data_IF_274587355802
#
_entry.id   IF_274587355802
#
_cell.length_a   1.000
_cell.length_b   1.000
_cell.length_c   1.000
_cell.angle_alpha   90.00
_cell.angle_beta   90.00
_cell.angle_gamma   90.00
#
_symmetry.space_group_name_H-M   'P 1'
#
loop_
_entity.id
_entity.type
_entity.pdbx_description
1 polymer ?
#
# COMPACT_ATOMS: atom_id res chain seq x y z
N UNK A 1 -1.03 41.82 2.69
CA UNK A 1 -1.22 41.45 4.02
C UNK A 1 -2.45 41.16 3.96
N UNK A 2 -3.01 39.37 4.21
CA UNK A 2 -4.18 39.33 3.39
C UNK A 2 -5.09 39.10 4.68
N UNK A 3 -4.64 38.46 6.04
CA UNK A 3 -5.09 37.81 7.26
C UNK A 3 -4.76 38.51 7.95
N UNK A 4 -6.18 38.98 8.82
CA UNK A 4 -6.15 40.04 10.79
C UNK A 4 -5.98 39.06 11.24
N UNK A 5 -5.88 37.79 11.21
CA UNK A 5 -5.12 37.22 12.76
C UNK A 5 -5.56 35.39 12.10
N UNK A 6 -4.18 35.01 12.99
CA UNK A 6 -3.57 33.75 12.20
C UNK A 6 -2.68 33.28 13.61
N UNK A 7 -3.31 31.44 13.76
CA UNK A 7 -2.20 30.60 14.69
C UNK A 7 -2.42 29.52 14.57
N UNK A 8 -1.45 28.43 14.96
CA UNK A 8 -1.29 27.00 14.87
C UNK A 8 -0.37 26.61 15.07
N UNK A 9 -0.76 25.14 14.99
CA UNK A 9 0.54 23.97 14.48
C UNK A 9 1.46 23.52 13.43
N UNK A 10 1.59 22.84 13.29
CA UNK A 10 2.15 22.01 11.70
C UNK A 10 0.70 21.45 10.99
N UNK A 11 0.40 21.14 11.54
CA UNK A 11 -0.67 19.78 10.97
C UNK A 11 -2.48 20.71 11.11
N UNK A 12 -2.40 21.54 11.66
CA UNK A 12 -3.74 22.56 11.36
C UNK A 12 -3.65 24.05 12.23
N UNK A 13 -3.93 24.92 11.49
CA UNK A 13 -4.45 26.49 11.87
C UNK A 13 -5.83 27.08 11.32
N UNK A 14 -5.75 27.91 12.35
CA UNK A 14 -6.94 28.50 12.37
C UNK A 14 -6.48 30.16 11.61
N UNK A 15 -7.38 31.10 11.39
CA UNK A 15 -7.25 32.36 10.50
C UNK A 15 -8.67 33.11 10.77
N UNK A 16 -8.46 34.55 10.42
CA UNK A 16 -9.67 35.56 10.59
C UNK A 16 -8.89 36.28 9.11
N UNK A 17 -10.13 36.50 8.48
CA UNK A 17 -10.14 36.61 6.64
C UNK A 17 -10.99 38.30 6.58
N UNK A 18 -11.04 38.76 5.79
CA UNK A 18 -12.11 39.59 5.57
C UNK A 18 -12.15 39.05 4.20
N UNK A 19 -13.75 38.76 4.18
CA UNK A 19 -14.37 38.15 3.04
C UNK A 19 -13.93 39.16 1.28
N UNK A 20 -13.46 40.08 1.62
CA UNK A 20 -12.92 40.83 -0.15
C UNK A 20 -11.28 40.15 -0.29
N UNK A 21 -10.72 39.39 1.26
CA UNK A 21 -9.42 39.15 0.59
C UNK A 21 -9.41 37.69 0.28
N UNK A 22 -10.13 36.57 0.51
CA UNK A 22 -10.39 35.46 0.07
C UNK A 22 -9.69 35.30 -1.06
N UNK A 23 -9.85 36.15 -2.34
CA UNK A 23 -9.74 35.27 -3.67
C UNK A 23 -7.87 35.76 -3.82
N UNK A 24 -7.17 36.87 -2.94
CA UNK A 24 -6.23 37.31 -3.38
C UNK A 24 -5.37 36.29 -2.08
N UNK A 25 -5.88 36.07 -0.90
CA UNK A 25 -5.29 35.06 0.13
C UNK A 25 -5.43 33.49 -0.67
N UNK A 26 -5.68 33.24 -1.58
CA UNK A 26 -6.06 31.51 -2.38
C UNK A 26 -4.83 31.95 -3.33
N UNK A 27 -4.69 33.02 -4.29
CA UNK A 27 -3.72 33.07 -4.67
C UNK A 27 -2.49 33.25 -4.16
N UNK A 28 -1.90 33.79 -3.42
CA UNK A 28 -0.71 34.07 -2.37
C UNK A 28 -0.53 32.68 -1.91
N UNK A 29 -1.57 31.99 -1.42
CA UNK A 29 -1.70 30.66 -0.70
C UNK A 29 -1.14 29.72 -1.59
N UNK A 30 -1.61 29.04 -3.00
CA UNK A 30 -1.47 28.63 -3.75
C UNK A 30 0.18 28.79 -4.32
N UNK A 31 0.73 29.92 -4.43
CA UNK A 31 1.85 29.99 -5.26
C UNK A 31 2.55 29.64 -4.00
N UNK A 32 2.49 29.77 -2.64
CA UNK A 32 3.31 29.15 -1.41
C UNK A 32 3.26 28.14 -1.85
N UNK A 33 1.96 27.48 -1.89
CA UNK A 33 1.55 25.50 -1.75
C UNK A 33 2.93 24.92 -2.82
N UNK A 34 2.57 25.60 -3.96
CA UNK A 34 3.05 24.99 -4.95
C UNK A 34 4.95 25.59 -5.43
N UNK A 35 5.25 26.40 -4.63
CA UNK A 35 6.61 26.88 -4.52
C UNK A 35 7.39 25.55 -3.07
N UNK A 36 6.20 24.80 -2.60
CA UNK A 36 6.86 24.14 -1.05
C UNK A 36 6.48 22.60 -1.12
N UNK A 37 5.90 22.06 -1.90
CA UNK A 37 5.37 20.60 -1.82
C UNK A 37 5.94 20.18 -3.21
N UNK A 38 6.31 19.14 -2.63
CA UNK A 38 6.39 18.15 -3.97
C UNK A 38 5.16 17.50 -4.52
N UNK A 39 5.39 17.02 -5.56
CA UNK A 39 4.36 16.62 -6.19
C UNK A 39 3.73 14.63 -5.58
N UNK A 40 5.11 14.64 -5.11
CA UNK A 40 5.13 13.03 -4.17
C UNK A 40 4.46 13.05 -2.52
N UNK A 41 4.51 14.55 -2.61
CA UNK A 41 3.75 15.17 -1.02
C UNK A 41 2.02 15.07 -1.10
N UNK A 42 1.65 14.96 -2.32
CA UNK A 42 0.13 15.60 -3.06
C UNK A 42 -0.69 13.99 -2.81
N UNK A 43 0.80 12.83 -3.00
CA UNK A 43 -0.48 11.63 -2.92
C UNK A 43 -0.60 10.71 -1.86
N UNK A 44 -1.19 10.41 -1.28
CA UNK A 44 -1.86 9.61 0.11
C UNK A 44 -0.91 8.52 0.34
N UNK A 45 -0.16 8.66 1.03
CA UNK A 45 0.91 7.58 1.78
C UNK A 45 0.25 6.47 2.37
N UNK A 46 0.66 5.48 2.21
CA UNK A 46 0.18 4.19 3.00
C UNK A 46 1.58 3.21 3.91
N UNK A 47 1.76 4.00 4.89
CA UNK A 47 2.99 3.51 5.83
C UNK A 47 2.57 1.91 6.02
N UNK A 48 3.30 1.25 6.01
CA UNK A 48 3.27 -0.02 6.28
C UNK A 48 4.73 -0.37 7.28
N UNK A 49 4.46 -1.29 8.07
CA UNK A 49 5.63 -1.67 8.91
C UNK A 49 6.06 -2.83 8.55
N UNK A 50 5.31 -4.29 7.93
CA UNK A 50 5.90 -5.05 7.50
C UNK A 50 5.44 -5.44 6.21
N UNK A 51 6.21 -6.39 4.99
CA UNK A 51 5.27 -7.13 4.29
C UNK A 51 5.35 -8.62 4.76
N UNK A 52 4.82 -9.60 4.76
CA UNK A 52 4.45 -10.48 5.07
C UNK A 52 3.98 -11.49 3.70
N UNK A 53 3.96 -12.75 4.01
CA UNK A 53 3.10 -13.59 3.22
C UNK A 53 1.75 -14.35 3.94
N UNK A 54 1.31 -14.86 3.24
CA UNK A 54 -0.19 -15.21 4.17
C UNK A 54 0.24 -16.47 4.84
N UNK A 55 0.86 -17.13 4.61
CA UNK A 55 1.51 -18.27 5.57
C UNK A 55 1.57 -17.64 7.19
N UNK A 56 2.32 -16.45 7.17
CA UNK A 56 2.45 -15.64 8.24
C UNK A 56 1.36 -15.56 9.53
N UNK A 57 0.02 -14.92 8.71
CA UNK A 57 -0.74 -14.58 9.23
C UNK A 57 -2.00 -15.40 9.79
N UNK A 58 -1.10 -15.81 10.93
CA UNK A 58 -1.77 -16.72 11.96
C UNK A 58 -2.04 -15.99 13.28
N UNK A 59 -3.13 -16.58 14.19
CA UNK A 59 -4.21 -16.20 15.23
C UNK A 59 -2.85 -15.66 16.66
N UNK A 60 -1.55 -16.48 16.80
CA UNK A 60 -0.80 -16.69 17.48
C UNK A 60 -0.14 -15.25 16.68
N UNK A 61 0.49 -14.48 15.79
CA UNK A 61 1.19 -13.36 15.33
C UNK A 61 0.13 -12.51 15.80
N UNK A 62 -1.23 -13.03 15.55
CA UNK A 62 -2.59 -11.10 16.40
C UNK A 62 -2.31 -11.52 16.86
N UNK A 63 -1.96 -12.36 18.33
CA UNK A 63 -1.69 -12.42 19.72
C UNK A 63 -0.60 -11.65 20.06
N UNK A 64 0.71 -11.55 19.35
CA UNK A 64 1.82 -10.90 19.51
C UNK A 64 2.20 -9.55 19.15
N UNK A 65 1.49 -9.41 18.48
CA UNK A 65 0.98 -7.79 17.79
C UNK A 65 0.25 -7.22 18.28
N UNK A 66 -1.43 -7.77 19.54
CA UNK A 66 -2.12 -6.81 20.14
C UNK A 66 -1.08 -6.71 21.44
N UNK A 67 -0.03 -7.47 21.95
CA UNK A 67 0.91 -6.98 22.73
C UNK A 67 1.05 -5.29 22.85
N UNK A 68 1.38 -5.00 21.39
CA UNK A 68 2.45 -3.36 21.20
C UNK A 68 1.28 -2.20 22.15
N UNK A 69 -0.17 -3.05 21.93
CA UNK A 69 -1.05 -1.82 22.70
C UNK A 69 -0.37 -1.42 23.83
N UNK A 70 -0.75 0.02 24.32
CA UNK A 70 -1.66 1.12 23.97
C UNK A 70 -1.51 1.65 22.42
N UNK A 71 -2.73 1.46 21.20
CA UNK A 71 -2.43 2.15 20.33
C UNK A 71 -3.16 3.31 20.33
N UNK A 72 -2.77 4.48 19.79
CA UNK A 72 -2.97 5.47 19.63
C UNK A 72 -1.99 6.45 18.45
N UNK A 73 -2.20 8.03 18.99
CA UNK A 73 -1.31 8.80 17.45
C UNK A 73 0.09 8.86 17.76
N UNK A 74 0.86 8.47 19.44
CA UNK A 74 1.75 8.33 19.12
C UNK A 74 2.57 6.86 19.32
N UNK A 75 1.46 5.86 18.94
CA UNK A 75 1.57 3.95 18.75
C UNK A 75 0.49 3.72 18.09
N UNK A 76 0.75 4.08 16.57
CA UNK A 76 -0.24 3.37 15.36
C UNK A 76 -0.01 2.03 15.58
N UNK A 77 -1.42 1.44 15.44
CA UNK A 77 -1.71 0.24 14.84
C UNK A 77 -0.60 -0.24 13.51
N UNK A 78 -0.20 -1.95 14.27
CA UNK A 78 0.84 -2.32 13.12
C UNK A 78 0.14 -2.68 11.79
N UNK A 79 0.20 -1.79 10.93
CA UNK A 79 -0.03 -2.22 9.17
C UNK A 79 0.80 -3.51 8.64
N UNK A 80 0.82 -4.37 8.29
CA UNK A 80 1.30 -5.45 7.59
C UNK A 80 0.46 -4.97 5.94
N UNK A 81 1.32 -5.68 5.48
CA UNK A 81 0.96 -5.38 3.53
C UNK A 81 1.40 -7.48 3.07
N UNK A 82 0.34 -8.06 2.61
CA UNK A 82 0.45 -9.12 1.78
C UNK A 82 0.56 -8.18 0.48
N UNK A 83 1.59 -8.75 -0.27
CA UNK A 83 1.39 -8.19 -1.84
C UNK A 83 0.95 -9.78 -2.95
N UNK A 84 0.49 -8.88 -3.86
CA UNK A 84 0.35 -10.01 -5.18
C UNK A 84 -0.84 -10.87 -4.57
N UNK A 85 -1.85 -10.63 -3.95
CA UNK A 85 -2.57 -11.41 -3.47
C UNK A 85 -3.82 -11.66 -3.80
N UNK A 86 -4.65 -12.99 -4.11
CA UNK A 86 -5.67 -13.29 -4.92
C UNK A 86 -6.88 -12.83 -3.48
N UNK A 87 -8.06 -12.08 -3.57
CA UNK A 87 -9.02 -12.26 -3.13
C UNK A 87 -9.89 -13.13 -3.79
N UNK A 88 -10.57 -13.84 -2.99
CA UNK A 88 -11.66 -14.91 -3.35
C UNK A 88 -12.92 -15.03 -2.20
N UNK A 89 -14.05 -15.27 -2.54
CA UNK A 89 -15.41 -15.08 -2.03
C UNK A 89 -15.63 -13.98 -1.42
N UNK A 90 -16.02 -12.95 -2.44
CA UNK A 90 -15.81 -11.51 -1.86
C UNK A 90 -17.09 -11.82 -1.85
N UNK A 91 -18.42 -10.58 -1.01
CA UNK A 91 -19.27 -10.52 -0.38
C UNK A 91 -19.72 -8.92 0.00
N UNK A 92 -20.74 -8.52 0.18
CA UNK A 92 -20.95 -7.14 1.13
C UNK A 92 -21.38 -7.87 2.60
N UNK A 93 -21.55 -7.26 3.32
CA UNK A 93 -22.02 -7.19 4.76
C UNK A 93 -22.73 -6.10 5.41
N UNK A 94 -23.48 -5.94 5.86
CA UNK A 94 -24.22 -4.77 7.18
C UNK A 94 -24.56 -3.60 5.69
N UNK A 95 -25.76 -4.29 4.97
CA UNK A 95 -26.48 -3.98 4.21
C UNK A 95 -25.69 -3.28 2.98
N UNK A 96 -24.79 -4.33 2.39
CA UNK A 96 -23.78 -3.76 1.83
C UNK A 96 -22.83 -2.15 1.99
N UNK A 97 -22.72 -2.01 2.82
CA UNK A 97 -21.91 -1.27 3.22
C UNK A 97 -20.33 -1.46 3.02
N UNK A 98 -20.25 -2.96 3.81
CA UNK A 98 -18.71 -3.08 4.09
C UNK A 98 -18.27 -4.63 3.24
N UNK A 99 -17.38 -4.50 2.91
CA UNK A 99 -16.35 -5.92 1.72
C UNK A 99 -16.28 -6.71 2.79
N UNK A 100 -16.69 -8.28 2.80
CA UNK A 100 -16.17 -9.38 3.41
C UNK A 100 -15.65 -10.15 1.57
N UNK A 101 -14.51 -11.10 2.25
CA UNK A 101 -13.57 -11.56 1.60
C UNK A 101 -12.80 -12.68 2.06
N UNK A 102 -12.49 -13.31 1.30
CA UNK A 102 -10.62 -14.32 1.82
C UNK A 102 -9.78 -13.62 1.02
N UNK A 103 -8.44 -13.96 1.44
CA UNK A 103 -7.37 -13.05 0.98
C UNK A 103 -6.32 -14.95 0.84
N UNK A 104 -5.68 -15.08 -0.27
CA UNK A 104 -5.08 -15.82 -0.70
C UNK A 104 -3.55 -16.02 -1.35
N UNK A 105 -2.32 -16.06 -1.02
CA UNK A 105 -1.20 -15.93 -2.07
C UNK A 105 -0.63 -17.20 -1.68
N UNK A 106 -0.12 -17.52 -2.89
CA UNK A 106 0.60 -18.82 -3.76
C UNK A 106 -0.09 -20.27 -3.10
N UNK A 107 -1.34 -20.14 -3.43
CA UNK A 107 -1.99 -21.39 -2.52
C UNK A 107 -2.35 -21.39 -1.15
N UNK A 108 -1.78 -20.27 -0.64
CA UNK A 108 -1.82 -20.25 1.02
C UNK A 108 -3.48 -19.65 1.43
N UNK A 109 -3.90 -20.13 1.93
CA UNK A 109 -5.69 -18.83 2.92
C UNK A 109 -4.42 -17.81 3.89
N UNK A 110 -4.44 -16.78 3.68
CA UNK A 110 -4.49 -16.03 4.63
C UNK A 110 -5.15 -15.57 6.01
N UNK A 111 -6.62 -16.12 6.01
CA UNK A 111 -7.62 -16.08 6.31
C UNK A 111 -8.58 -14.78 5.83
N UNK A 112 -9.93 -14.73 6.56
CA UNK A 112 -11.07 -13.89 6.35
C UNK A 112 -10.61 -11.88 6.31
N UNK A 113 -10.81 -11.47 5.51
CA UNK A 113 -10.82 -9.98 5.58
C UNK A 113 -11.77 -8.99 5.82
N UNK A 114 -12.20 -7.81 5.97
CA UNK A 114 -13.14 -6.92 6.25
C UNK A 114 -12.24 -5.66 6.10
N UNK A 115 -13.13 -5.32 4.44
CA UNK A 115 -12.99 -3.62 4.41
C UNK A 115 -14.31 -3.03 4.90
N UNK A 116 -13.83 -2.40 5.80
CA UNK A 116 -15.12 -1.24 6.23
C UNK A 116 -15.19 0.01 5.44
N UNK A 117 -16.51 0.10 4.96
CA UNK A 117 -17.07 1.63 4.32
C UNK A 117 -17.12 0.70 2.68
N UNK A 118 -16.05 0.09 2.10
CA UNK A 118 -15.80 0.10 0.71
C UNK A 118 -16.88 -1.45 0.19
N UNK A 119 -17.81 -1.23 0.39
CA UNK A 119 -18.85 -2.14 -0.02
C UNK A 119 -18.85 -2.12 -1.68
N UNK A 120 -18.98 -1.01 -2.05
CA UNK A 120 -19.29 -0.39 -3.45
C UNK A 120 -17.88 -1.11 -4.57
N UNK A 121 -16.73 -1.79 -3.57
CA UNK A 121 -15.57 -2.23 -4.46
C UNK A 121 -16.06 -3.95 -4.85
N UNK A 122 -16.96 -4.24 -4.42
CA UNK A 122 -17.39 -5.79 -4.87
C UNK A 122 -17.20 -5.93 -6.02
N UNK A 123 -17.69 -5.28 -6.84
CA UNK A 123 -17.82 -5.76 -8.58
C UNK A 123 -15.86 -5.27 -8.79
N UNK A 124 -15.37 -4.52 -8.36
CA UNK A 124 -13.84 -4.97 -8.56
C UNK A 124 -12.61 -5.93 -8.05
N UNK A 125 -12.91 -6.09 -6.99
CA UNK A 125 -12.91 -7.98 -6.33
C UNK A 125 -13.08 -8.85 -7.12
N UNK A 126 -14.56 -9.17 -7.89
CA UNK A 126 -14.65 -10.35 -8.66
C UNK A 126 -14.39 -9.78 -9.96
N UNK A 127 -13.51 -8.58 -10.45
CA UNK A 127 -12.60 -8.93 -11.46
C UNK A 127 -11.65 -9.71 -10.85
N UNK A 128 -10.82 -10.48 -11.85
CA UNK A 128 -9.67 -11.83 -11.65
C UNK A 128 -8.59 -10.27 -11.78
N UNK A 129 -7.96 -10.76 -10.69
CA UNK A 129 -6.56 -9.61 -10.18
C UNK A 129 -5.80 -9.82 -9.14
N UNK A 130 -4.27 -9.38 -9.02
CA UNK A 130 -3.81 -8.90 -7.88
C UNK A 130 -3.96 -8.33 -7.22
N UNK A 131 -3.60 -8.24 -5.60
CA UNK A 131 -4.20 -7.10 -4.79
C UNK A 131 -2.94 -7.04 -3.93
N UNK A 132 -2.26 -5.94 -3.89
CA UNK A 132 -1.25 -5.62 -2.39
C UNK A 132 -2.59 -5.41 -1.57
N UNK A 133 -2.34 -5.76 -0.42
CA UNK A 133 -3.47 -5.92 0.52
C UNK A 133 -2.81 -5.58 2.22
N UNK A 134 -2.99 -4.03 2.32
CA UNK A 134 -2.74 -3.39 3.57
C UNK A 134 -3.52 -3.79 4.64
N UNK A 135 -3.30 -4.46 5.70
CA UNK A 135 -4.26 -4.64 6.70
C UNK A 135 -3.82 -4.29 8.12
N UNK A 136 -5.19 -4.91 8.98
CA UNK A 136 -4.45 -4.73 10.57
C UNK A 136 -4.41 -6.68 10.35
N UNK A 137 -3.25 -7.24 11.60
CA UNK A 137 -3.93 -8.63 11.86
C UNK A 137 -4.81 -8.31 13.49
N UNK A 138 -5.95 -8.90 13.65
CA UNK A 138 -6.43 -8.45 14.73
C UNK A 138 -7.28 -10.02 14.73
N UNK A 139 -7.66 -11.05 16.06
CA UNK A 139 -8.06 -12.06 16.34
C UNK A 139 -10.08 -11.14 15.96
N UNK A 140 -10.31 -12.27 15.44
CA UNK A 140 -12.16 -12.00 15.75
C UNK A 140 -12.67 -13.58 16.34
N UNK A 141 -13.22 -13.12 17.03
CA UNK A 141 -14.53 -14.31 17.56
C UNK A 141 -15.82 -14.07 17.22
N UNK A 142 -16.27 -15.23 16.69
CA UNK A 142 -17.75 -14.95 16.08
C UNK A 142 -18.15 -16.39 16.22
N UNK A 143 -19.55 -16.69 16.28
CA UNK A 143 -20.25 -17.94 16.94
C UNK A 143 -19.53 -19.12 17.66
N UNK A 144 -18.69 -19.05 18.45
CA UNK A 144 -17.62 -19.93 19.22
C UNK A 144 -16.47 -19.82 18.75
N UNK A 145 -16.01 -19.47 16.97
CA UNK A 145 -14.76 -19.46 16.20
C UNK A 145 -14.12 -18.64 16.64
N UNK A 146 -12.80 -19.05 16.85
CA UNK A 146 -11.64 -17.64 17.18
C UNK A 146 -10.95 -17.94 15.99
N UNK A 147 -10.32 -17.13 15.21
CA UNK A 147 -9.55 -16.90 13.82
C UNK A 147 -8.84 -15.54 13.45
N UNK A 148 -7.95 -15.72 12.85
CA UNK A 148 -7.18 -14.31 12.65
C UNK A 148 -8.27 -13.35 11.32
N UNK A 149 -8.02 -12.69 11.36
CA UNK A 149 -8.93 -11.95 10.70
C UNK A 149 -8.15 -10.35 9.89
N UNK A 150 -8.34 -9.98 8.72
CA UNK A 150 -7.45 -8.78 7.99
C UNK A 150 -8.38 -8.09 7.99
N UNK A 151 -8.13 -7.18 9.13
CA UNK A 151 -8.88 -5.49 8.93
C UNK A 151 -8.08 -4.56 8.01
N UNK A 152 -8.79 -4.64 6.78
CA UNK A 152 -8.42 -4.16 5.63
C UNK A 152 -8.76 -2.76 5.87
N UNK A 153 -7.66 -1.92 5.95
CA UNK A 153 -6.75 -0.59 5.72
C UNK A 153 -6.83 -0.27 4.28
N UNK A 154 -6.44 -0.79 3.44
CA UNK A 154 -6.14 0.08 1.87
C UNK A 154 -6.00 -1.21 0.97
N UNK A 155 -6.44 -1.32 -0.55
CA UNK A 155 -6.33 -2.27 -1.39
C UNK A 155 -5.63 -1.51 -2.28
N UNK A 156 -4.68 -1.92 -3.31
CA UNK A 156 -3.88 -1.61 -3.93
C UNK A 156 -3.88 -2.30 -5.21
N UNK A 157 -4.25 -2.51 -6.53
CA UNK A 157 -4.12 -3.14 -7.54
C UNK A 157 -2.87 -3.77 -7.30
N UNK A 158 -2.03 -5.04 -7.44
CA UNK A 158 -0.86 -5.33 -8.17
C UNK A 158 -1.05 -5.28 -9.42
N UNK A 159 0.30 -4.21 -10.25
CA UNK A 159 0.43 -4.45 -11.79
C UNK A 159 0.68 -6.19 -12.29
N UNK A 160 0.07 -6.08 -13.42
CA UNK A 160 0.38 -7.20 -14.20
C UNK A 160 1.52 -7.54 -14.14
N UNK A 161 2.27 -8.87 -14.46
CA UNK A 161 3.29 -9.24 -14.67
C UNK A 161 4.06 -8.78 -13.51
N UNK A 162 4.06 -8.01 -12.38
CA UNK A 162 4.41 -7.58 -11.14
C UNK A 162 6.06 -8.96 -10.77
N UNK A 163 4.83 -9.70 -9.99
CA UNK A 163 5.65 -11.26 -9.63
C UNK A 163 6.54 -11.62 -10.96
N UNK A 164 5.94 -11.68 -12.09
CA UNK A 164 7.06 -12.72 -13.31
C UNK A 164 8.50 -11.68 -13.33
N UNK A 165 8.38 -10.39 -13.56
CA UNK A 165 9.27 -9.00 -13.47
C UNK A 165 10.29 -9.62 -12.35
N UNK A 166 9.96 -9.44 -11.13
CA UNK A 166 10.52 -9.63 -9.79
C UNK A 166 11.55 -11.20 -9.96
N UNK A 167 10.35 -11.97 -10.73
CA UNK A 167 11.08 -13.26 -10.03
C UNK A 167 12.52 -13.74 -11.60
N UNK A 168 11.88 -12.91 -12.02
CA UNK A 168 13.27 -12.57 -13.56
C UNK A 168 14.49 -11.93 -13.09
N UNK A 169 14.17 -10.85 -12.70
CA UNK A 169 15.03 -9.91 -12.06
C UNK A 169 16.25 -10.82 -10.88
N UNK A 170 15.01 -11.51 -10.14
CA UNK A 170 15.70 -12.08 -9.27
C UNK A 170 16.63 -13.86 -9.91
N UNK A 171 16.52 -14.21 -10.51
CA UNK A 171 17.00 -15.39 -11.26
C UNK A 171 18.44 -14.33 -12.26
N UNK A 172 18.32 -13.72 -12.52
CA UNK A 172 19.30 -12.96 -13.24
C UNK A 172 20.22 -12.36 -12.16
N UNK A 173 19.84 -11.88 -11.07
CA UNK A 173 20.85 -11.60 -10.04
C UNK A 173 21.47 -12.58 -9.24
N UNK A 174 20.66 -14.21 -9.00
CA UNK A 174 21.58 -15.10 -8.80
C UNK A 174 22.42 -15.97 -9.80
N UNK A 175 21.91 -15.61 -11.40
CA UNK A 175 22.60 -15.63 -12.32
C UNK A 175 24.21 -15.38 -12.47
N UNK A 176 24.57 -14.20 -11.48
CA UNK A 176 25.31 -12.96 -11.73
C UNK A 176 25.66 -11.87 -12.81
N UNK A 177 26.52 -10.94 -12.16
CA UNK A 177 26.69 -10.20 -14.12
C UNK A 177 26.71 -10.31 -14.84
N UNK A 178 27.33 -11.47 -15.35
CA UNK A 178 27.87 -11.43 -16.81
C UNK A 178 25.98 -11.82 -17.48
N UNK A 179 25.09 -12.24 -16.56
CA UNK A 179 23.75 -12.61 -16.98
C UNK A 179 22.91 -11.06 -17.43
N UNK A 180 23.57 -10.24 -16.94
CA UNK A 180 22.22 -9.20 -16.47
C UNK A 180 21.88 -8.55 -17.59
N UNK A 181 20.72 -8.40 -18.01
CA UNK A 181 20.12 -7.59 -19.47
C UNK A 181 20.91 -6.08 -18.91
N UNK A 182 20.71 -5.03 -19.59
CA UNK A 182 21.06 -3.54 -19.60
C UNK A 182 19.92 -3.25 -18.71
N UNK A 183 18.87 -3.33 -19.11
CA UNK A 183 17.74 -3.28 -17.38
C UNK A 183 17.61 -3.87 -16.71
N UNK A 184 18.27 -5.21 -16.36
CA UNK A 184 18.52 -5.28 -14.87
C UNK A 184 19.22 -4.28 -14.24
N UNK A 185 20.57 -4.17 -15.14
CA UNK A 185 21.60 -3.50 -14.53
C UNK A 185 21.09 -2.32 -13.83
N UNK A 186 20.38 -1.19 -14.52
CA UNK A 186 20.01 -0.12 -14.36
C UNK A 186 19.04 -0.09 -13.38
N UNK A 187 18.14 -1.55 -13.04
CA UNK A 187 17.29 -1.48 -11.97
C UNK A 187 18.36 -1.73 -10.74
N UNK A 188 19.33 -2.85 -10.90
CA UNK A 188 19.93 -2.92 -9.64
C UNK A 188 20.87 -2.17 -9.25
N UNK A 189 21.14 -1.05 -9.77
CA UNK A 189 21.70 0.44 -9.98
C UNK A 189 21.05 1.34 -8.93
N UNK A 190 19.85 1.58 -9.08
CA UNK A 190 18.92 2.49 -9.06
C UNK A 190 18.79 2.26 -7.44
N UNK A 191 18.81 0.83 -6.92
CA UNK A 191 18.49 0.22 -5.82
C UNK A 191 19.48 -0.23 -4.86
N UNK A 192 20.59 0.36 -5.80
CA UNK A 192 22.02 0.11 -4.68
C UNK A 192 22.58 -1.17 -4.48
N UNK A 193 21.95 -1.97 -5.26
CA UNK A 193 22.30 -3.61 -4.65
C UNK A 193 23.54 -4.09 -4.58
N UNK A 194 24.78 -3.24 -4.89
CA UNK A 194 26.02 -3.79 -5.02
C UNK A 194 26.77 -3.53 -4.00
N UNK A 195 26.82 -4.69 -3.51
CA UNK A 195 27.79 -5.36 -2.34
C UNK A 195 28.08 -4.18 -1.02
N UNK A 196 26.79 -5.45 -0.37
CA UNK A 196 27.25 -5.10 1.35
C UNK A 196 27.51 -3.88 2.16
N UNK A 197 26.80 -2.96 1.72
CA UNK A 197 26.34 -2.30 2.80
C UNK A 197 25.02 -2.37 3.82
N UNK A 198 25.09 -2.47 4.68
CA UNK A 198 24.14 -2.52 5.75
C UNK A 198 22.64 -1.49 5.50
N UNK A 199 22.65 -0.79 4.73
CA UNK A 199 21.35 -0.31 4.45
C UNK A 199 20.15 -0.52 3.97
N UNK A 200 19.09 -0.21 4.76
CA UNK A 200 17.65 -0.48 4.37
C UNK A 200 17.52 -1.30 2.88
N UNK A 201 16.97 -2.87 3.13
CA UNK A 201 16.46 -3.08 2.11
C UNK A 201 15.64 -2.59 1.08
N UNK A 202 16.08 -2.09 0.08
CA UNK A 202 14.79 -1.13 -0.78
C UNK A 202 13.95 -1.99 -1.92
N UNK A 203 12.79 -1.86 -2.08
CA UNK A 203 11.33 -2.31 -2.79
C UNK A 203 12.14 -2.23 -3.94
N UNK A 204 11.59 -2.82 -4.95
CA UNK A 204 11.47 -2.88 -6.24
C UNK A 204 11.07 -1.64 -6.86
N UNK A 205 9.62 -1.13 -6.06
CA UNK A 205 9.31 -0.07 -6.88
C UNK A 205 9.85 1.49 -6.63
N UNK A 206 10.88 1.33 -5.87
CA UNK A 206 11.59 2.34 -5.65
C UNK A 206 12.46 2.91 -7.10
N UNK A 207 12.86 1.33 -7.65
CA UNK A 207 13.31 1.71 -9.04
C UNK A 207 12.45 1.97 -10.45
N UNK A 208 12.75 3.43 -10.60
CA UNK A 208 12.27 4.31 -11.95
C UNK A 208 12.01 2.87 -13.38
N UNK A 209 13.24 2.38 -13.08
CA UNK A 209 13.63 1.29 -14.60
C UNK A 209 12.51 0.25 -13.96
N UNK A 210 12.41 -0.31 -13.31
CA UNK A 210 11.37 -1.26 -12.46
C UNK A 210 9.89 -0.98 -13.02
N UNK A 211 9.66 0.29 -12.36
CA UNK A 211 8.20 0.68 -12.81
C UNK A 211 7.71 0.77 -14.42
N UNK A 212 9.03 1.52 -15.42
CA UNK A 212 8.76 1.62 -16.46
C UNK A 212 8.66 0.50 -17.23
N UNK A 213 9.50 -0.88 -16.88
CA UNK A 213 9.08 -2.18 -17.56
C UNK A 213 8.03 -2.89 -16.70
N UNK A 214 7.07 -2.57 -15.65
CA UNK A 214 6.03 -2.79 -15.11
C UNK A 214 5.09 -2.47 -16.26
N UNK A 215 5.21 -1.45 -16.83
CA UNK A 215 3.88 -0.98 -17.37
C UNK A 215 4.25 -1.14 -18.50
N UNK A 216 5.71 -1.14 -19.42
CA UNK A 216 5.43 -2.33 -20.92
C UNK A 216 5.21 -3.56 -20.43
N UNK A 217 5.10 -4.35 -19.99
CA UNK A 217 4.91 -5.35 -19.51
C UNK A 217 3.60 -5.55 -19.78
N UNK A 218 2.46 -4.85 -18.82
CA UNK A 218 1.31 -4.66 -18.59
C UNK A 218 0.57 -4.36 -20.10
N UNK A 219 1.39 -3.53 -20.55
CA UNK A 219 1.14 -3.10 -22.21
C UNK A 219 0.67 -4.70 -23.07
N UNK A 220 2.22 -5.24 -23.05
CA UNK A 220 2.63 -5.97 -23.76
C UNK A 220 1.46 -7.48 -24.07
N UNK A 221 0.28 -7.89 -22.97
CA UNK A 221 -0.32 -8.49 -22.82
C UNK A 221 -1.81 -8.33 -24.17
N UNK A 222 -2.01 -9.21 -24.76
CA UNK A 222 -3.35 -8.80 -24.78
C UNK A 222 -4.05 -8.85 -24.22
N UNK A 223 -5.62 -7.72 -24.43
CA UNK A 223 -6.57 -8.31 -23.26
C UNK A 223 -7.13 -9.91 -23.67
N UNK A 224 -7.35 -10.88 -22.63
CA UNK A 224 -7.63 -12.05 -23.03
C UNK A 224 -9.60 -12.35 -22.99
N UNK A 225 -8.95 -12.55 -24.60
CA UNK A 225 -10.60 -12.67 -25.40
C UNK A 225 -11.56 -13.31 -24.63
#
# INVERSE_FOLDING_TARGET
MHLERFGGHRAAAGLSIEKASIEAFAEAFAAHADANLADEDLYPVTKVDAVVSAEELTLPLAHELDRLAPFGLGNPDVTLLVPAAQPFEPATVGEGKHLRFRVRQNGRDAGSAIAFGQGSQLDRLRAAGLFDVACRLKENRWNGTVAPQLVVRRLFDTPEGYEALRQRLADLWRAGEGAWTPEARKVFAELGLEVDSGRRRRQLLESETFRALLVREAVALPEAA
#
